data_IF_811305383603
#
_entry.id   IF_811305383603
#
_cell.length_a   1.000
_cell.length_b   1.000
_cell.length_c   1.000
_cell.angle_alpha   90.00
_cell.angle_beta   90.00
_cell.angle_gamma   90.00
#
_symmetry.space_group_name_H-M   'P 1'
#
loop_
_entity.id
_entity.type
_entity.pdbx_description
1 polymer ?
#
# COMPACT_ATOMS: atom_id res chain seq x y z
N UNK A 1 40.37 26.75 -9.82
CA UNK A 1 41.08 25.52 -10.35
C UNK A 1 40.77 24.48 -9.77
N UNK A 2 40.18 24.29 -8.03
CA UNK A 2 39.70 23.06 -7.54
C UNK A 2 38.24 22.70 -7.84
N UNK A 3 37.18 22.79 -8.42
CA UNK A 3 35.88 22.70 -9.14
C UNK A 3 35.83 22.31 -10.31
N UNK A 4 36.79 22.67 -11.12
CA UNK A 4 37.28 22.20 -12.59
C UNK A 4 37.77 20.50 -12.59
N UNK A 5 38.45 20.31 -11.75
CA UNK A 5 39.22 18.77 -11.55
C UNK A 5 38.04 17.46 -10.94
N UNK A 6 36.99 18.14 -9.87
CA UNK A 6 35.69 17.25 -9.50
C UNK A 6 35.15 17.23 -11.35
N UNK A 7 34.63 18.04 -11.48
CA UNK A 7 33.91 17.64 -12.82
C UNK A 7 34.84 17.09 -13.43
N UNK A 8 36.14 16.70 -14.11
CA UNK A 8 36.60 16.16 -14.98
C UNK A 8 36.91 14.71 -13.75
N UNK A 9 36.97 14.30 -12.86
CA UNK A 9 36.94 13.37 -12.07
C UNK A 9 36.17 12.29 -12.50
N UNK A 10 34.87 12.97 -12.22
CA UNK A 10 33.13 12.60 -12.24
C UNK A 10 33.20 11.98 -13.87
N UNK A 11 33.35 12.95 -14.58
CA UNK A 11 33.83 12.74 -16.19
C UNK A 11 34.44 11.67 -16.53
N UNK A 12 35.43 11.16 -16.12
CA UNK A 12 36.22 10.27 -16.87
C UNK A 12 35.76 8.69 -15.83
N UNK A 13 35.15 8.94 -14.72
CA UNK A 13 34.59 7.85 -13.97
C UNK A 13 33.17 7.25 -15.18
N UNK A 14 32.59 8.22 -15.26
CA UNK A 14 31.30 8.14 -16.49
C UNK A 14 31.88 7.60 -17.82
N UNK A 15 32.94 7.93 -18.11
CA UNK A 15 33.30 7.68 -19.65
C UNK A 15 34.22 5.91 -19.44
N UNK A 16 34.35 5.20 -18.13
CA UNK A 16 35.25 4.33 -17.80
C UNK A 16 33.97 3.52 -17.74
N UNK A 17 32.90 3.92 -17.08
CA UNK A 17 31.54 2.72 -16.97
C UNK A 17 31.33 2.96 -18.61
N UNK A 18 31.02 3.71 -19.60
CA UNK A 18 30.68 3.62 -20.76
C UNK A 18 31.78 2.79 -21.82
N UNK A 19 32.49 2.40 -21.26
CA UNK A 19 33.75 1.42 -21.93
C UNK A 19 33.29 -0.07 -21.79
N UNK A 20 32.54 -0.18 -20.42
CA UNK A 20 32.15 -1.50 -20.13
C UNK A 20 30.59 -1.60 -20.14
N UNK A 21 29.52 -2.08 -21.29
CA UNK A 21 28.34 -1.34 -20.96
C UNK A 21 27.49 -1.79 -20.44
N UNK A 22 27.28 -1.24 -19.00
CA UNK A 22 26.33 -1.32 -18.40
C UNK A 22 25.72 0.36 -18.09
N UNK A 23 24.60 0.00 -18.51
CA UNK A 23 24.02 1.42 -18.34
C UNK A 23 22.77 0.83 -17.14
N UNK A 24 23.24 0.88 -15.93
CA UNK A 24 22.49 1.04 -14.98
C UNK A 24 22.05 2.12 -14.82
N UNK A 25 20.57 2.09 -15.39
CA UNK A 25 19.51 2.86 -15.38
C UNK A 25 19.82 4.21 -13.74
N UNK A 26 19.53 5.24 -14.40
CA UNK A 26 20.15 6.24 -13.60
C UNK A 26 19.35 6.20 -12.09
N UNK A 27 17.99 5.94 -12.12
CA UNK A 27 16.67 5.51 -11.21
C UNK A 27 17.43 4.50 -9.77
N UNK A 28 18.04 3.80 -10.57
CA UNK A 28 18.79 3.02 -8.93
C UNK A 28 19.73 3.36 -8.31
N UNK A 29 20.70 4.38 -8.84
CA UNK A 29 21.57 4.95 -8.19
C UNK A 29 20.87 6.40 -7.18
N UNK A 30 19.88 6.40 -7.67
CA UNK A 30 18.84 7.49 -6.68
C UNK A 30 18.44 6.96 -5.53
N UNK A 31 18.12 5.40 -5.48
CA UNK A 31 17.58 4.91 -4.39
C UNK A 31 18.54 4.84 -3.14
N UNK A 32 18.22 4.80 -1.77
CA UNK A 32 18.97 4.74 -0.36
C UNK A 32 19.80 3.92 -0.54
N UNK A 33 19.18 2.55 -1.01
CA UNK A 33 20.34 1.60 -1.20
C UNK A 33 19.90 0.63 -2.60
N UNK A 34 20.61 1.57 -3.56
CA UNK A 34 20.81 0.88 -4.62
C UNK A 34 20.63 -0.42 -5.45
N UNK A 35 20.87 -1.74 -4.96
CA UNK A 35 21.30 -3.04 -4.69
C UNK A 35 19.69 -3.79 -4.52
N UNK A 36 18.95 -2.47 -4.21
CA UNK A 36 17.22 -3.37 -3.53
C UNK A 36 17.15 -4.14 -5.26
N UNK A 37 16.73 -3.44 -5.77
CA UNK A 37 16.15 -3.18 -7.52
C UNK A 37 17.20 -3.78 -8.79
N UNK A 38 17.98 -4.33 -8.92
CA UNK A 38 18.30 -3.96 -10.35
C UNK A 38 17.83 -5.08 -11.32
N UNK A 39 18.14 -4.29 -12.66
CA UNK A 39 17.53 -4.38 -14.02
C UNK A 39 17.64 -5.81 -14.39
N UNK A 40 16.89 -6.08 -15.56
CA UNK A 40 17.11 -7.34 -16.43
C UNK A 40 18.45 -7.81 -17.02
N UNK A 41 19.25 -6.33 -17.04
CA UNK A 41 20.66 -6.22 -17.87
C UNK A 41 21.28 -6.63 -16.80
N UNK A 42 21.51 -6.21 -15.88
CA UNK A 42 21.78 -6.49 -14.20
C UNK A 42 21.76 -7.73 -14.14
N UNK A 43 20.94 -8.79 -13.85
CA UNK A 43 20.61 -9.60 -13.99
C UNK A 43 21.30 -10.74 -14.63
N UNK A 44 20.81 -10.97 -16.20
CA UNK A 44 21.86 -11.26 -16.86
C UNK A 44 22.98 -11.31 -16.84
N UNK A 45 23.76 -10.26 -16.55
CA UNK A 45 25.51 -10.35 -16.22
C UNK A 45 25.69 -10.75 -15.35
N UNK A 46 24.98 -11.33 -13.77
CA UNK A 46 25.08 -11.66 -12.89
C UNK A 46 24.84 -13.28 -13.44
N UNK A 47 24.40 -13.47 -14.20
CA UNK A 47 24.12 -15.03 -14.46
C UNK A 47 25.73 -15.20 -15.25
N UNK A 48 26.08 -14.43 -16.34
CA UNK A 48 26.98 -14.52 -17.28
C UNK A 48 28.04 -14.68 -16.01
N UNK A 49 28.96 -14.03 -15.07
CA UNK A 49 29.70 -13.62 -14.17
C UNK A 49 30.15 -14.59 -12.69
N UNK A 50 28.56 -14.88 -12.22
CA UNK A 50 28.99 -15.26 -10.75
C UNK A 50 28.50 -16.57 -11.05
N UNK A 51 29.34 -17.32 -9.84
CA UNK A 51 29.41 -19.07 -9.63
C UNK A 51 28.06 -19.59 -8.73
N UNK A 52 27.83 -18.11 -7.68
CA UNK A 52 27.17 -18.81 -6.51
C UNK A 52 25.90 -17.70 -6.14
N UNK A 53 25.10 -17.82 -7.16
CA UNK A 53 23.51 -17.30 -7.64
C UNK A 53 22.88 -17.98 -7.70
N UNK A 54 21.70 -17.94 -6.68
CA UNK A 54 20.15 -18.21 -6.41
C UNK A 54 18.80 -17.48 -7.18
N UNK A 55 18.60 -17.76 -8.64
CA UNK A 55 17.43 -16.90 -8.79
C UNK A 55 16.34 -17.77 -8.40
N UNK A 56 14.86 -16.87 -7.98
CA UNK A 56 14.10 -17.62 -7.09
C UNK A 56 12.96 -16.71 -8.03
N UNK A 57 12.13 -17.71 -8.79
CA UNK A 57 10.54 -17.52 -9.49
C UNK A 57 9.69 -17.52 -7.94
N UNK A 58 8.87 -17.12 -7.76
CA UNK A 58 7.88 -16.67 -6.79
C UNK A 58 6.63 -16.57 -7.29
N UNK A 59 6.28 -17.03 -8.80
CA UNK A 59 5.31 -17.08 -9.73
C UNK A 59 4.76 -18.99 -9.28
N UNK A 60 3.39 -19.02 -9.19
CA UNK A 60 2.84 -20.08 -9.72
C UNK A 60 3.44 -21.33 -10.58
N UNK A 61 3.36 -22.63 -10.08
CA UNK A 61 4.25 -23.47 -10.73
C UNK A 61 3.92 -23.59 -12.31
N UNK A 62 2.75 -22.96 -12.63
CA UNK A 62 1.93 -23.13 -14.37
C UNK A 62 2.79 -22.06 -14.95
N UNK A 63 2.97 -21.03 -14.63
CA UNK A 63 3.85 -19.66 -15.08
C UNK A 63 5.27 -20.08 -15.04
N UNK A 64 5.79 -20.90 -14.38
CA UNK A 64 7.55 -20.92 -14.29
C UNK A 64 7.53 -22.51 -15.37
N UNK A 65 6.62 -22.98 -15.19
CA UNK A 65 6.68 -24.06 -16.42
C UNK A 65 6.65 -23.86 -18.07
N UNK A 66 5.77 -22.56 -18.14
CA UNK A 66 5.21 -21.86 -19.65
C UNK A 66 6.78 -21.29 -19.66
N UNK A 67 7.55 -20.72 -19.11
CA UNK A 67 9.01 -20.02 -19.38
C UNK A 67 9.29 -19.38 -17.94
N UNK A 68 10.79 -19.46 -17.61
CA UNK A 68 11.22 -18.54 -16.84
C UNK A 68 12.64 -18.24 -17.05
N UNK A 69 13.39 -17.32 -16.31
CA UNK A 69 14.90 -17.02 -16.16
C UNK A 69 15.64 -18.47 -15.82
N UNK A 70 16.72 -18.41 -17.14
CA UNK A 70 17.12 -19.85 -16.91
C UNK A 70 18.15 -19.80 -15.47
N UNK A 71 17.98 -21.11 -15.20
CA UNK A 71 18.54 -21.31 -14.01
C UNK A 71 17.33 -20.98 -12.16
N UNK A 72 16.61 -20.30 -12.39
CA UNK A 72 15.73 -19.90 -11.85
C UNK A 72 14.95 -21.70 -10.66
N UNK A 73 14.80 -21.31 -9.59
CA UNK A 73 14.08 -22.57 -8.92
C UNK A 73 12.57 -21.93 -8.50
N UNK A 74 11.86 -22.63 -8.59
CA UNK A 74 10.12 -22.30 -8.49
C UNK A 74 9.93 -22.52 -6.97
N UNK A 75 9.27 -21.13 -6.21
CA UNK A 75 8.78 -21.44 -5.00
C UNK A 75 7.32 -20.82 -4.94
N UNK A 76 6.71 -21.19 -3.78
CA UNK A 76 5.50 -20.77 -3.62
C UNK A 76 4.53 -20.34 -2.41
N UNK A 77 4.17 -19.30 -1.96
CA UNK A 77 3.57 -19.03 -0.55
C UNK A 77 3.22 -20.08 0.30
N UNK A 78 2.59 -21.05 0.55
CA UNK A 78 2.80 -22.37 1.42
C UNK A 78 4.44 -22.96 1.91
N UNK A 79 5.51 -22.48 0.85
CA UNK A 79 6.24 -23.07 1.24
C UNK A 79 7.39 -22.38 2.19
N UNK A 80 6.82 -20.81 2.23
CA UNK A 80 7.83 -20.06 3.27
C UNK A 80 6.73 -19.12 4.11
N UNK A 81 5.93 -19.68 3.88
CA UNK A 81 4.54 -19.05 4.88
C UNK A 81 4.52 -20.17 6.40
N UNK A 82 3.53 -19.85 7.05
CA UNK A 82 2.98 -20.68 8.59
C UNK A 82 2.38 -21.80 7.47
N UNK A 83 2.66 -22.79 8.80
CA UNK A 83 2.00 -24.50 8.18
C UNK A 83 0.83 -24.63 8.20
N UNK A 84 -0.31 -25.14 8.00
CA UNK A 84 -1.58 -25.54 8.31
C UNK A 84 -1.95 -25.93 9.69
N UNK A 85 -2.67 -24.89 10.26
CA UNK A 85 -2.87 -24.94 12.19
C UNK A 85 -2.18 -23.92 12.94
N UNK A 86 -1.10 -23.53 12.27
CA UNK A 86 -0.30 -22.83 13.28
C UNK A 86 -1.00 -21.73 13.87
N UNK A 87 -1.83 -20.93 12.94
CA UNK A 87 -2.59 -19.88 13.34
C UNK A 87 -4.09 -20.06 12.87
N UNK A 88 -4.98 -19.44 13.84
CA UNK A 88 -5.85 -19.61 13.54
C UNK A 88 -6.91 -19.33 12.05
N UNK A 89 -6.17 -18.40 11.23
CA UNK A 89 -6.28 -18.07 10.23
C UNK A 89 -4.96 -18.22 9.22
N UNK A 90 -4.74 -17.56 8.24
CA UNK A 90 -4.27 -17.78 7.02
C UNK A 90 -2.99 -16.72 6.66
N UNK A 91 -2.18 -16.75 6.01
CA UNK A 91 -1.20 -15.94 5.61
C UNK A 91 0.16 -15.19 6.27
N UNK A 92 0.37 -15.84 7.35
CA UNK A 92 1.28 -15.88 8.57
C UNK A 92 2.66 -15.91 7.61
N UNK A 93 3.68 -15.54 8.32
CA UNK A 93 5.37 -15.53 7.77
C UNK A 93 5.64 -17.35 7.93
N UNK A 94 6.13 -17.96 7.66
CA UNK A 94 6.58 -19.18 8.32
C UNK A 94 7.86 -19.40 8.64
N UNK A 95 8.28 -19.90 10.12
CA UNK A 95 9.01 -20.34 11.07
C UNK A 95 10.52 -19.63 10.50
N UNK A 96 11.35 -19.37 11.07
CA UNK A 96 12.81 -19.38 10.48
C UNK A 96 13.27 -21.07 10.13
N UNK A 97 12.92 -21.80 10.81
CA UNK A 97 13.69 -23.02 10.80
C UNK A 97 12.94 -24.16 9.31
N UNK A 98 11.77 -23.54 9.03
CA UNK A 98 10.83 -23.70 7.98
C UNK A 98 11.35 -23.42 7.13
N UNK A 99 11.76 -21.46 7.00
CA UNK A 99 12.82 -20.68 5.81
C UNK A 99 14.00 -21.10 5.48
N UNK A 100 14.65 -21.92 6.61
CA UNK A 100 16.06 -22.00 6.70
C UNK A 100 16.17 -23.82 5.57
N UNK A 101 15.13 -24.39 6.06
CA UNK A 101 15.00 -25.55 5.07
C UNK A 101 14.77 -25.18 3.70
N UNK A 102 13.85 -24.43 3.58
CA UNK A 102 13.70 -24.14 1.83
C UNK A 102 14.49 -23.30 1.71
N UNK A 103 15.44 -22.44 1.73
CA UNK A 103 16.83 -22.00 1.20
C UNK A 103 17.73 -23.22 1.32
N UNK A 104 18.31 -23.89 2.32
CA UNK A 104 18.75 -25.08 1.93
C UNK A 104 18.22 -25.72 0.66
N UNK A 105 17.13 -26.19 0.70
CA UNK A 105 16.85 -27.02 -0.42
C UNK A 105 16.74 -26.58 -1.64
N UNK A 106 16.75 -24.90 -2.28
CA UNK A 106 17.38 -24.12 -2.97
C UNK A 106 19.05 -24.03 -3.55
N UNK A 107 19.56 -24.73 -2.58
CA UNK A 107 20.97 -24.82 -2.84
C UNK A 107 21.84 -23.58 -2.01
N UNK A 108 20.83 -22.48 -1.43
CA UNK A 108 21.36 -21.57 -0.91
C UNK A 108 22.06 -21.59 0.21
N UNK A 109 23.23 -20.79 0.32
CA UNK A 109 23.99 -20.48 1.51
C UNK A 109 23.75 -18.99 1.67
N UNK A 110 24.10 -18.71 3.73
CA UNK A 110 24.34 -17.52 3.61
C UNK A 110 25.05 -16.76 3.38
N UNK A 111 25.81 -16.97 2.12
CA UNK A 111 26.69 -16.59 1.38
C UNK A 111 26.23 -16.05 -0.03
N UNK A 112 25.45 -16.70 -0.34
CA UNK A 112 24.79 -16.87 -1.77
C UNK A 112 24.04 -15.85 -2.13
N UNK A 113 24.39 -14.95 -3.25
CA UNK A 113 23.43 -14.25 -3.66
C UNK A 113 21.92 -14.58 -4.09
N UNK A 114 21.03 -13.98 -3.57
CA UNK A 114 19.78 -14.41 -4.06
C UNK A 114 18.84 -13.00 -4.82
N UNK A 115 18.40 -13.35 -6.07
CA UNK A 115 17.80 -12.73 -6.97
C UNK A 115 16.48 -13.27 -7.39
N UNK A 116 15.77 -12.34 -6.68
CA UNK A 116 13.89 -13.11 -6.71
C UNK A 116 13.21 -11.80 -7.48
N UNK A 117 12.42 -12.94 -8.15
CA UNK A 117 11.13 -12.18 -9.14
C UNK A 117 9.88 -12.94 -9.14
N UNK A 118 9.21 -12.12 -9.72
CA UNK A 118 7.56 -13.04 -9.75
C UNK A 118 7.13 -12.16 -11.03
N UNK A 119 5.85 -12.16 -11.42
CA UNK A 119 4.57 -11.76 -12.72
C UNK A 119 4.23 -10.24 -11.84
N UNK A 120 4.07 -9.46 -12.57
CA UNK A 120 3.06 -8.19 -12.28
C UNK A 120 3.53 -7.56 -11.62
N UNK A 121 3.20 -7.23 -10.44
CA UNK A 121 3.91 -5.91 -9.59
C UNK A 121 4.82 -5.81 -8.48
N UNK A 122 5.23 -7.00 -8.60
CA UNK A 122 6.37 -7.47 -7.48
C UNK A 122 6.05 -8.25 -6.22
N UNK A 123 4.97 -7.68 -5.38
CA UNK A 123 4.73 -8.00 -4.48
C UNK A 123 4.77 -9.32 -3.69
N UNK A 124 4.95 -10.48 -4.41
CA UNK A 124 5.56 -11.89 -3.56
C UNK A 124 6.87 -11.77 -3.23
N UNK A 125 7.22 -11.07 -4.84
CA UNK A 125 8.94 -11.40 -4.82
C UNK A 125 9.86 -10.36 -3.55
N UNK A 126 8.79 -9.03 -3.28
CA UNK A 126 9.07 -8.25 -1.76
C UNK A 126 9.01 -9.15 -0.50
N UNK A 127 7.82 -9.74 -0.99
CA UNK A 127 7.64 -10.53 0.68
C UNK A 127 8.23 -11.42 0.92
N UNK A 128 9.21 -12.34 -0.16
CA UNK A 128 9.75 -13.29 0.20
C UNK A 128 11.32 -13.05 0.84
N UNK A 129 11.71 -11.69 -0.18
CA UNK A 129 13.05 -10.80 -0.10
C UNK A 129 12.73 -10.41 1.52
N UNK A 130 11.84 -9.43 1.76
CA UNK A 130 11.69 -8.95 3.41
C UNK A 130 11.73 -10.35 4.84
N UNK A 131 11.20 -11.55 4.51
CA UNK A 131 11.07 -12.68 4.97
C UNK A 131 12.82 -13.47 5.26
N UNK A 132 13.68 -13.40 3.87
CA UNK A 132 14.72 -13.71 4.21
C UNK A 132 15.93 -12.93 4.97
N UNK A 133 15.55 -11.70 4.64
CA UNK A 133 16.71 -10.71 5.19
C UNK A 133 16.26 -10.49 6.85
N UNK A 134 14.86 -10.59 7.29
CA UNK A 134 14.28 -10.37 8.55
C UNK A 134 15.31 -11.40 9.32
N UNK A 135 15.10 -12.85 8.83
CA UNK A 135 15.59 -14.00 9.25
C UNK A 135 17.16 -14.22 8.93
N UNK A 136 18.15 -13.10 9.08
CA UNK A 136 19.39 -13.11 8.83
C UNK A 136 20.16 -13.37 7.74
N UNK A 137 19.64 -13.68 6.20
CA UNK A 137 20.40 -13.23 5.21
C UNK A 137 20.58 -12.05 4.70
N UNK A 138 21.86 -11.46 4.56
CA UNK A 138 22.65 -10.63 4.43
C UNK A 138 21.27 -9.11 2.91
N UNK A 139 21.25 -8.06 3.35
CA UNK A 139 20.25 -7.79 2.92
C UNK A 139 21.04 -7.11 1.68
N UNK A 140 22.33 -6.95 1.34
CA UNK A 140 23.44 -6.97 0.41
C UNK A 140 23.21 -7.66 -0.67
N UNK A 141 22.65 -8.78 -0.45
CA UNK A 141 22.72 -9.97 -1.03
C UNK A 141 21.82 -10.50 -1.95
N UNK A 142 20.53 -9.86 -1.33
CA UNK A 142 19.02 -9.92 -1.43
C UNK A 142 18.81 -8.63 -2.77
N UNK A 143 18.49 -9.51 -3.28
CA UNK A 143 17.98 -7.89 -5.20
C UNK A 143 16.39 -8.67 -5.90
N UNK A 144 16.00 -7.44 -5.75
CA UNK A 144 14.43 -8.15 -6.79
C UNK A 144 14.51 -7.55 -8.48
N UNK A 145 14.42 -8.17 -9.13
CA UNK A 145 14.05 -7.93 -10.58
C UNK A 145 13.36 -6.82 -10.73
N UNK A 146 13.41 -5.70 -10.94
CA UNK A 146 12.72 -4.61 -11.12
C UNK A 146 11.89 -4.96 -12.63
N UNK A 147 10.65 -4.86 -12.06
CA UNK A 147 9.83 -5.06 -13.21
C UNK A 147 9.52 -6.44 -13.59
N UNK A 148 10.33 -7.33 -12.62
CA UNK A 148 10.01 -8.75 -12.57
C UNK A 148 9.89 -9.15 -14.18
N UNK A 149 9.36 -10.75 -14.42
CA UNK A 149 9.37 -11.21 -15.68
C UNK A 149 8.95 -10.88 -16.91
N UNK A 150 7.81 -10.23 -17.00
CA UNK A 150 7.24 -9.13 -17.65
C UNK A 150 8.48 -8.27 -18.38
N UNK A 151 9.53 -7.49 -17.71
CA UNK A 151 10.65 -6.78 -17.88
C UNK A 151 11.55 -7.55 -18.68
N UNK A 152 11.95 -8.62 -17.75
CA UNK A 152 12.90 -9.58 -18.71
C UNK A 152 12.66 -10.44 -19.82
N UNK A 153 11.25 -11.05 -20.17
CA UNK A 153 10.67 -10.63 -21.31
C UNK A 153 10.55 -9.61 -22.35
N UNK A 154 10.49 -8.75 -22.21
CA UNK A 154 10.57 -7.25 -23.04
C UNK A 154 12.01 -7.05 -22.90
N UNK A 155 13.08 -7.04 -22.38
CA UNK A 155 14.33 -7.05 -22.86
C UNK A 155 14.94 -8.20 -23.27
N UNK A 156 14.37 -8.80 -24.20
CA UNK A 156 14.67 -10.12 -25.01
C UNK A 156 15.25 -10.96 -24.53
N UNK A 157 15.45 -11.02 -23.27
CA UNK A 157 16.23 -11.88 -22.54
C UNK A 157 16.21 -13.60 -22.52
N UNK A 158 17.25 -14.73 -22.33
CA UNK A 158 17.03 -16.33 -22.46
C UNK A 158 15.61 -16.24 -21.98
N UNK A 159 15.12 -17.49 -21.92
CA UNK A 159 14.10 -18.08 -21.19
C UNK A 159 14.29 -19.97 -21.13
N UNK A 160 13.80 -20.03 -20.04
CA UNK A 160 14.13 -21.64 -20.19
C UNK A 160 12.39 -22.19 -19.59
N UNK A 161 12.36 -23.55 -19.66
CA UNK A 161 11.69 -24.58 -19.71
C UNK A 161 12.39 -25.57 -18.72
N UNK A 162 13.76 -25.64 -18.73
CA UNK A 162 13.97 -26.93 -17.97
C UNK A 162 14.39 -26.37 -16.47
N UNK A 163 14.02 -27.54 -15.54
CA UNK A 163 13.86 -26.96 -14.13
C UNK A 163 15.69 -27.06 -13.88
N UNK A 164 16.08 -26.18 -13.08
CA UNK A 164 17.70 -26.29 -12.46
C UNK A 164 17.82 -27.68 -11.62
N UNK A 165 19.24 -28.31 -12.15
CA UNK A 165 19.71 -29.07 -11.06
C UNK A 165 20.27 -28.55 -9.68
N UNK A 166 19.57 -28.78 -8.28
CA UNK A 166 19.76 -28.25 -7.35
C UNK A 166 20.05 -29.18 -6.47
N UNK A 167 21.52 -28.78 -5.88
CA UNK A 167 22.15 -29.89 -5.02
C UNK A 167 21.57 -28.97 -3.69
N UNK A 168 20.70 -29.74 -2.50
CA UNK A 168 20.36 -29.16 -1.26
C UNK A 168 21.68 -29.12 -0.48
N UNK A 169 21.48 -27.91 0.50
CA UNK A 169 22.86 -27.33 1.34
C UNK A 169 21.91 -27.47 3.00
N UNK A 170 22.99 -27.50 3.61
CA UNK A 170 22.41 -27.06 5.04
C UNK A 170 22.55 -25.50 5.11
N UNK A 171 21.52 -24.76 5.26
CA UNK A 171 21.28 -23.25 5.34
C UNK A 171 21.56 -23.24 6.80
N UNK A 172 22.61 -22.38 7.07
CA UNK A 172 22.93 -21.32 8.56
C UNK A 172 22.55 -19.99 7.87
N UNK A 173 22.48 -19.12 9.03
CA UNK A 173 22.05 -17.82 8.53
C UNK A 173 23.56 -16.90 8.85
N UNK A 174 23.57 -15.76 8.16
CA UNK A 174 25.04 -15.58 8.29
C UNK A 174 24.61 -13.73 9.85
N UNK A 175 23.37 -13.13 9.55
CA UNK A 175 22.76 -12.97 10.62
C UNK A 175 22.48 -13.26 11.82
N UNK A 176 21.74 -12.21 12.51
CA UNK A 176 20.96 -12.76 13.58
C UNK A 176 19.31 -12.09 13.24
N UNK A 177 18.30 -13.35 13.45
CA UNK A 177 16.81 -12.41 13.25
C UNK A 177 16.70 -11.12 13.67
N UNK A 178 16.53 -9.89 12.63
CA UNK A 178 15.85 -9.21 13.44
C UNK A 178 14.04 -8.57 12.96
N UNK A 179 14.01 -8.25 13.58
CA UNK A 179 12.34 -8.00 13.98
C UNK A 179 11.85 -6.99 13.87
N UNK A 180 13.00 -5.74 13.76
CA UNK A 180 12.86 -4.16 13.90
C UNK A 180 11.68 -3.89 12.97
N UNK A 181 11.73 -4.32 11.42
CA UNK A 181 10.67 -4.05 10.71
C UNK A 181 9.77 -4.96 10.41
N UNK A 182 9.06 -5.58 11.98
CA UNK A 182 8.02 -6.36 12.03
C UNK A 182 7.09 -5.71 12.49
N UNK A 183 5.84 -5.60 11.99
CA UNK A 183 4.94 -5.10 12.99
C UNK A 183 3.96 -6.08 13.43
N UNK A 184 3.55 -6.05 14.76
CA UNK A 184 2.36 -7.23 15.68
C UNK A 184 0.98 -6.31 15.57
N UNK A 185 0.20 -7.09 15.85
CA UNK A 185 -1.54 -6.74 15.94
C UNK A 185 -1.04 -5.48 17.08
N UNK A 186 -0.39 -5.83 18.35
CA UNK A 186 -0.39 -4.79 19.99
C UNK A 186 0.00 -4.08 19.22
N UNK A 187 1.43 -3.20 18.32
CA UNK A 187 2.12 -2.33 17.70
C UNK A 187 0.64 -1.45 17.38
N UNK A 188 -0.23 -2.08 16.40
CA UNK A 188 -1.17 -1.14 15.51
C UNK A 188 -2.61 -1.19 16.76
N UNK A 189 -2.77 -1.60 17.77
CA UNK A 189 -3.74 -1.54 18.77
C UNK A 189 -3.19 -0.27 19.78
N UNK A 190 -1.83 0.07 19.68
CA UNK A 190 -1.39 1.18 20.79
C UNK A 190 -1.04 2.38 19.47
N UNK A 191 -0.88 2.22 18.73
CA UNK A 191 -0.52 3.10 17.20
C UNK A 191 -1.73 4.08 16.89
N UNK A 192 -2.95 3.65 16.76
CA UNK A 192 -4.15 4.04 16.94
C UNK A 192 -4.60 6.00 17.35
N UNK A 193 -4.15 5.84 18.46
CA UNK A 193 -4.09 6.83 19.16
C UNK A 193 -2.82 8.37 19.44
N UNK A 194 -1.76 7.62 18.28
CA UNK A 194 -0.58 8.30 18.80
C UNK A 194 -0.40 8.93 16.95
N UNK A 195 -0.47 10.94 17.14
CA UNK A 195 -0.31 11.39 16.33
C UNK A 195 1.12 11.12 15.96
N UNK A 196 1.96 10.81 16.28
CA UNK A 196 3.37 10.34 15.70
C UNK A 196 3.49 8.63 14.85
N UNK A 197 2.49 8.20 14.81
CA UNK A 197 2.51 7.12 14.09
C UNK A 197 1.56 7.02 12.79
N UNK A 198 1.96 6.97 11.83
CA UNK A 198 0.96 6.13 10.80
C UNK A 198 0.86 4.71 10.63
N UNK A 199 -0.36 4.38 10.66
CA UNK A 199 -0.75 3.20 10.06
C UNK A 199 -1.49 3.30 8.55
N UNK A 200 -0.52 2.38 7.73
CA UNK A 200 -0.65 2.53 6.46
C UNK A 200 -1.26 1.22 5.73
N UNK A 201 -2.61 1.31 5.17
CA UNK A 201 -3.47 0.70 4.28
C UNK A 201 -2.78 0.45 2.74
N UNK A 202 -2.24 -0.19 2.70
CA UNK A 202 -1.45 -0.87 0.61
C UNK A 202 -2.34 -1.31 0.43
N UNK A 203 -3.80 -1.64 0.46
CA UNK A 203 -4.81 -2.39 -0.30
C UNK A 203 -5.28 -2.04 -1.04
N UNK A 204 -6.18 -2.13 -1.86
CA UNK A 204 -7.30 -1.67 -3.02
C UNK A 204 -8.07 -0.71 -2.26
N UNK A 205 -8.60 0.20 -3.46
CA UNK A 205 -9.09 1.50 -2.57
C UNK A 205 -10.82 0.56 -2.17
N UNK A 206 -11.05 -0.36 -2.70
CA UNK A 206 -12.11 -1.34 -2.72
C UNK A 206 -12.41 -1.94 -1.40
N UNK A 207 -11.01 -2.47 -0.96
CA UNK A 207 -10.81 -2.88 0.30
C UNK A 207 -11.01 -2.33 1.54
N UNK A 208 -9.87 -1.14 1.14
CA UNK A 208 -9.91 -0.05 2.14
C UNK A 208 -11.43 0.95 2.86
N UNK A 209 -12.26 1.06 1.36
CA UNK A 209 -13.71 1.33 1.70
C UNK A 209 -14.48 0.37 2.22
N UNK A 210 -14.86 -1.26 2.26
CA UNK A 210 -15.25 -1.60 3.24
C UNK A 210 -16.09 -2.33 2.17
N UNK A 211 -15.94 -2.30 0.66
CA UNK A 211 -16.75 -2.04 -0.24
C UNK A 211 -16.37 -3.98 -1.03
N UNK A 212 -15.38 -4.35 -0.92
CA UNK A 212 -14.49 -5.53 -1.20
C UNK A 212 -14.74 -6.37 0.32
N UNK A 213 -14.35 -7.45 -0.17
CA UNK A 213 -13.90 -8.48 0.77
C UNK A 213 -13.29 -9.91 -0.02
N UNK A 214 -11.33 -9.89 0.25
CA UNK A 214 -11.17 -10.82 -0.58
C UNK A 214 -11.13 -12.12 0.92
N UNK A 215 -10.99 -12.94 0.06
CA UNK A 215 -10.88 -14.26 0.66
C UNK A 215 -9.67 -13.92 2.17
N UNK A 216 -10.22 -15.16 3.09
CA UNK A 216 -9.57 -15.21 3.81
C UNK A 216 -9.51 -14.09 5.42
N UNK A 217 -10.08 -12.77 5.02
CA UNK A 217 -10.73 -11.44 5.44
C UNK A 217 -11.89 -12.17 6.16
N UNK A 218 -12.32 -11.92 7.68
CA UNK A 218 -13.57 -12.04 8.25
C UNK A 218 -14.29 -10.78 8.30
N UNK A 219 -13.78 -9.66 7.79
CA UNK A 219 -14.87 -8.47 8.21
C UNK A 219 -14.11 -7.43 6.76
N UNK A 220 -15.01 -6.42 6.32
CA UNK A 220 -14.36 -5.74 5.64
C UNK A 220 -14.50 -4.34 6.38
N UNK A 221 -13.86 -3.46 5.85
CA UNK A 221 -13.18 -2.33 6.09
C UNK A 221 -11.96 -1.96 6.40
N UNK A 222 -11.07 -1.08 7.11
CA UNK A 222 -9.73 -0.79 7.36
C UNK A 222 -10.02 -0.88 9.23
N UNK A 223 -8.46 -0.63 9.89
CA UNK A 223 -7.70 -0.34 10.75
C UNK A 223 -8.41 1.15 10.77
N UNK A 224 -8.85 1.67 12.04
CA UNK A 224 -9.52 3.04 12.77
C UNK A 224 -8.20 3.97 12.86
N UNK A 225 -7.99 4.89 11.90
CA UNK A 225 -7.11 6.31 11.87
C UNK A 225 -6.20 6.23 10.73
N UNK A 226 -5.81 4.73 10.01
CA UNK A 226 -4.85 4.34 8.92
C UNK A 226 -4.92 5.64 7.78
N UNK A 227 -4.19 5.78 7.07
CA UNK A 227 -4.02 6.44 5.62
C UNK A 227 -3.96 5.27 4.85
N UNK A 228 -4.51 5.81 3.82
CA UNK A 228 -4.39 4.58 2.36
C UNK A 228 -3.18 5.43 1.60
N UNK A 229 -2.79 4.14 0.86
CA UNK A 229 -1.57 4.55 -0.74
C UNK A 229 -1.55 3.49 -1.45
N UNK A 230 -2.36 3.26 -2.67
CA UNK A 230 -2.19 1.33 -3.20
C UNK A 230 -0.64 1.46 -3.00
N UNK A 231 -0.26 0.25 -3.36
CA UNK A 231 0.51 -0.31 -3.47
C UNK A 231 1.12 -0.65 -4.69
N UNK A 232 0.01 -0.59 -5.66
CA UNK A 232 -0.16 -0.21 -7.17
C UNK A 232 0.75 1.08 -7.47
N UNK A 233 0.76 1.84 -6.71
CA UNK A 233 0.81 3.52 -6.66
C UNK A 233 2.41 3.87 -6.88
N UNK A 234 3.46 2.86 -6.16
CA UNK A 234 4.63 2.55 -6.59
C UNK A 234 5.37 2.41 -7.85
N UNK A 235 4.48 1.69 -8.62
CA UNK A 235 4.69 1.52 -9.75
C UNK A 235 4.72 2.47 -10.95
N UNK A 236 5.14 2.48 -12.46
CA UNK A 236 4.78 2.78 -13.83
C UNK A 236 4.63 1.34 -14.23
N UNK A 237 4.45 2.07 -15.26
CA UNK A 237 4.72 0.86 -16.63
C UNK A 237 6.20 0.20 -17.33
N UNK A 238 7.35 1.12 -16.49
CA UNK A 238 8.95 0.62 -16.38
C UNK A 238 9.32 0.05 -15.07
N UNK A 239 8.54 -0.35 -14.33
CA UNK A 239 8.73 -1.08 -12.94
C UNK A 239 8.91 -0.11 -11.87
N UNK A 240 9.49 -0.23 -10.73
CA UNK A 240 9.51 1.06 -9.79
C UNK A 240 9.69 2.51 -10.40
N UNK A 241 8.86 3.72 -9.28
CA UNK A 241 8.94 4.77 -9.31
C UNK A 241 10.43 5.25 -9.12
N UNK A 242 10.92 6.40 -9.59
CA UNK A 242 11.98 7.29 -9.05
C UNK A 242 11.94 7.38 -7.56
N UNK A 243 12.95 8.02 -7.31
CA UNK A 243 12.51 8.71 -5.53
C UNK A 243 11.89 9.65 -5.28
N UNK A 244 12.14 10.31 -6.62
CA UNK A 244 11.36 11.70 -6.25
C UNK A 244 9.63 11.96 -6.75
N UNK A 245 9.48 10.73 -7.58
CA UNK A 245 8.05 10.51 -7.77
C UNK A 245 7.44 9.76 -6.30
N UNK A 246 8.61 8.87 -6.16
CA UNK A 246 8.02 7.99 -4.65
C UNK A 246 7.52 8.55 -3.26
N UNK A 247 8.75 9.77 -2.97
CA UNK A 247 9.08 10.58 -2.41
C UNK A 247 7.36 11.58 -2.28
N UNK A 248 7.22 11.96 -3.76
CA UNK A 248 5.72 13.11 -3.66
C UNK A 248 4.50 12.24 -3.37
N UNK A 249 4.37 11.19 -3.73
CA UNK A 249 3.30 10.09 -3.68
C UNK A 249 3.35 9.62 -1.79
N UNK A 250 4.36 9.48 -1.37
CA UNK A 250 3.69 9.34 0.31
C UNK A 250 4.05 10.73 0.92
N UNK A 251 4.60 11.79 0.87
CA UNK A 251 4.67 13.15 1.27
C UNK A 251 2.90 13.81 0.91
N UNK A 252 2.10 13.19 0.17
CA UNK A 252 1.25 13.91 -0.37
C UNK A 252 0.14 13.19 0.43
N UNK A 253 0.12 11.89 1.24
CA UNK A 253 -0.37 11.47 2.16
C UNK A 253 -0.34 11.65 3.54
N UNK A 254 1.12 12.39 3.84
CA UNK A 254 1.09 12.77 4.86
C UNK A 254 2.36 12.05 5.61
N UNK A 255 2.98 11.05 4.46
CA UNK A 255 4.19 9.90 5.13
C UNK A 255 5.09 10.59 5.03
N UNK A 256 5.87 10.47 5.88
CA UNK A 256 7.14 11.56 6.43
C UNK A 256 8.17 10.71 6.85
N UNK A 257 9.65 10.59 6.82
CA UNK A 257 10.55 9.98 7.59
C UNK A 257 10.68 10.56 9.02
N UNK A 258 10.06 11.37 9.57
CA UNK A 258 10.38 11.93 10.75
C UNK A 258 8.99 11.27 11.44
N UNK A 259 8.18 10.01 11.14
CA UNK A 259 7.15 9.62 11.60
C UNK A 259 7.48 8.10 11.70
N UNK A 260 6.92 7.13 12.31
CA UNK A 260 6.86 6.11 12.76
C UNK A 260 5.81 5.10 11.66
N UNK A 261 5.86 4.63 10.82
CA UNK A 261 5.11 4.14 9.94
C UNK A 261 4.77 2.80 10.00
N UNK A 262 3.05 2.50 10.31
CA UNK A 262 3.09 0.91 10.39
C UNK A 262 2.26 0.67 9.05
N UNK A 263 3.02 -0.58 7.83
CA UNK A 263 2.24 -0.38 6.59
C UNK A 263 1.46 -1.83 7.44
N UNK A 264 0.43 -2.19 6.40
CA UNK A 264 -0.48 -3.40 6.32
C UNK A 264 -0.73 -3.50 4.98
N UNK A 265 -1.47 -4.62 4.71
CA UNK A 265 -2.49 -4.94 3.92
C UNK A 265 -3.54 -6.45 3.59
N UNK A 266 -3.41 -6.65 2.64
CA UNK A 266 -4.44 -8.11 3.15
C UNK A 266 -3.73 -9.17 4.68
N UNK A 267 -2.77 -9.25 3.63
CA UNK A 267 -1.59 -10.57 4.76
C UNK A 267 -0.27 -10.15 4.68
N UNK A 268 0.25 -9.39 4.75
CA UNK A 268 1.67 -8.45 5.07
C UNK A 268 2.58 -8.97 3.70
N UNK A 269 1.67 -8.94 2.40
CA UNK A 269 2.28 -9.22 1.23
C UNK A 269 2.53 -8.01 0.65
N UNK A 270 1.50 -7.31 -0.09
CA UNK A 270 1.51 -6.11 -0.45
C UNK A 270 2.27 -4.75 0.74
N UNK A 271 2.54 -5.21 1.75
CA UNK A 271 2.77 -4.30 2.86
C UNK A 271 4.27 -4.52 3.09
N UNK A 272 4.69 -6.01 2.34
CA UNK A 272 6.36 -5.74 2.59
C UNK A 272 6.94 -5.18 1.42
N UNK A 273 6.40 -5.03 0.29
CA UNK A 273 6.62 -4.49 -0.67
C UNK A 273 6.87 -3.15 -0.31
N UNK A 274 5.24 -2.35 0.57
CA UNK A 274 5.61 -0.76 0.47
C UNK A 274 6.61 -0.19 1.81
N UNK A 275 6.92 -1.51 2.52
CA UNK A 275 7.74 -1.50 3.51
C UNK A 275 9.42 -1.41 3.43
N UNK A 276 9.71 -2.12 1.94
CA UNK A 276 11.24 -1.95 1.32
C UNK A 276 11.20 -1.16 0.76
N UNK A 277 10.39 -0.80 -0.27
CA UNK A 277 10.13 1.00 -0.86
C UNK A 277 10.40 2.20 0.57
N UNK A 278 9.68 2.25 1.23
CA UNK A 278 9.83 3.03 2.42
C UNK A 278 11.31 3.22 3.16
N UNK A 279 11.60 1.91 3.85
CA UNK A 279 13.16 1.75 4.65
C UNK A 279 13.71 1.74 3.31
N UNK A 280 14.07 1.15 2.44
CA UNK A 280 15.35 0.34 1.75
C UNK A 280 15.56 1.67 0.66
N UNK A 281 14.19 2.00 -0.05
CA UNK A 281 14.16 3.23 -1.00
C UNK A 281 14.53 4.00 -1.35
N UNK A 282 13.75 4.73 -0.17
CA UNK A 282 13.85 6.17 0.26
C UNK A 282 14.45 6.34 1.65
N UNK A 283 14.79 5.65 2.87
CA UNK A 283 15.62 5.77 3.90
C UNK A 283 14.80 6.06 4.79
N UNK A 284 13.43 5.43 4.96
CA UNK A 284 12.61 5.89 6.10
C UNK A 284 12.86 5.33 7.12
N UNK A 285 13.72 5.78 8.48
CA UNK A 285 14.28 4.83 9.33
C UNK A 285 13.29 4.13 10.20
N UNK A 286 11.76 4.19 9.92
CA UNK A 286 10.77 3.64 11.34
C UNK A 286 10.20 3.36 10.33
N UNK A 287 9.82 2.30 9.57
CA UNK A 287 9.17 1.80 8.75
C UNK A 287 8.68 0.06 8.97
N UNK A 288 7.86 -0.37 9.33
CA UNK A 288 7.95 -2.23 9.74
C UNK A 288 6.31 -2.25 8.92
N UNK A 289 5.94 -4.10 8.68
CA UNK A 289 5.51 -4.41 7.85
C UNK A 289 4.47 -5.40 8.90
N UNK A 290 3.55 -5.02 8.86
CA UNK A 290 2.27 -6.17 9.95
C UNK A 290 1.97 -7.06 8.89
N UNK A 291 2.73 -8.18 9.38
CA UNK A 291 2.76 -9.71 9.09
C UNK A 291 0.88 -10.35 8.81
N UNK A 292 -0.17 -9.92 9.91
CA UNK A 292 -1.27 -10.76 10.30
C UNK A 292 -2.02 -9.71 9.70
N UNK A 293 -1.72 -8.33 9.34
CA UNK A 293 -2.41 -7.57 8.56
C UNK A 293 -4.04 -7.49 8.70
N UNK A 294 -4.81 -6.68 7.70
CA UNK A 294 -6.37 -7.35 8.01
C UNK A 294 -6.73 -8.43 8.06
N UNK A 295 -5.75 -9.50 7.36
CA UNK A 295 -6.83 -10.96 7.79
C UNK A 295 -6.66 -11.70 9.38
N UNK A 296 -5.17 -11.19 10.21
CA UNK A 296 -5.57 -11.08 11.53
C UNK A 296 -6.40 -9.86 12.29
N UNK A 297 -6.07 -8.37 11.45
CA UNK A 297 -7.05 -7.65 12.21
C UNK A 297 -8.66 -8.29 12.34
N UNK A 298 -8.98 -8.83 11.34
CA UNK A 298 -10.59 -8.67 11.08
C UNK A 298 -10.92 -9.87 11.35
N UNK A 299 -10.11 -11.01 11.96
CA UNK A 299 -10.50 -11.83 12.76
C UNK A 299 -11.02 -11.78 13.77
N UNK A 300 -9.88 -10.78 15.21
CA UNK A 300 -10.74 -10.56 16.27
C UNK A 300 -11.59 -9.60 16.18
N UNK A 301 -12.91 -10.23 16.71
CA UNK A 301 -14.06 -9.56 16.72
C UNK A 301 -14.12 -8.19 17.62
N UNK A 302 -13.55 -8.17 18.92
CA UNK A 302 -13.36 -7.33 19.77
C UNK A 302 -12.43 -5.84 19.11
N UNK A 303 -11.58 -6.20 18.53
CA UNK A 303 -10.55 -4.86 17.34
C UNK A 303 -11.92 -4.03 16.33
N UNK A 304 -11.76 -2.58 16.62
CA UNK A 304 -12.18 -1.80 16.20
C UNK A 304 -12.09 -1.67 14.45
N UNK A 305 -12.95 -1.29 13.60
CA UNK A 305 -13.18 -1.68 12.18
C UNK A 305 -13.76 -0.19 11.85
N UNK A 306 -13.08 0.44 10.95
CA UNK A 306 -13.73 1.35 10.03
C UNK A 306 -14.33 1.68 8.82
N UNK A 307 -15.24 1.26 8.43
CA UNK A 307 -15.75 1.26 6.87
C UNK A 307 -16.60 2.26 6.60
N UNK A 308 -16.30 3.21 5.70
CA UNK A 308 -17.33 4.04 5.30
C UNK A 308 -18.26 3.90 4.50
N UNK A 309 -18.79 2.89 4.37
CA UNK A 309 -20.11 2.33 3.87
C UNK A 309 -20.99 3.02 5.10
N UNK A 310 -20.68 2.34 6.47
CA UNK A 310 -21.05 3.01 7.72
C UNK A 310 -21.20 4.45 7.52
N UNK A 311 -20.06 5.22 7.15
CA UNK A 311 -20.11 6.43 7.32
C UNK A 311 -21.29 7.51 5.87
N UNK A 312 -21.44 6.65 4.93
CA UNK A 312 -22.30 6.68 3.89
C UNK A 312 -23.68 6.92 4.28
N UNK A 313 -23.74 5.54 4.67
CA UNK A 313 -25.62 5.58 5.50
C UNK A 313 -26.02 6.57 6.40
N UNK A 314 -24.64 7.01 7.49
CA UNK A 314 -24.47 7.61 8.33
C UNK A 314 -25.40 8.88 7.45
N UNK A 315 -23.83 9.68 6.97
CA UNK A 315 -24.41 10.99 6.06
C UNK A 315 -26.05 10.76 5.53
N UNK A 316 -26.05 10.13 4.86
CA UNK A 316 -27.98 9.92 4.36
C UNK A 316 -29.32 9.94 5.61
N UNK A 317 -28.64 8.87 6.80
CA UNK A 317 -29.65 8.97 7.62
C UNK A 317 -29.66 10.55 8.90
N UNK A 318 -28.71 10.68 8.62
CA UNK A 318 -28.56 12.03 9.58
C UNK A 318 -29.05 13.16 8.39
N UNK A 319 -28.98 13.55 6.82
CA UNK A 319 -29.72 14.45 6.45
C UNK A 319 -31.17 13.95 5.84
N UNK A 320 -31.82 12.56 6.16
CA UNK A 320 -33.07 12.18 6.23
C UNK A 320 -33.52 12.88 7.31
N UNK A 321 -33.16 12.48 8.41
CA UNK A 321 -33.52 12.99 9.87
C UNK A 321 -33.55 14.63 9.97
N UNK A 322 -32.45 15.49 9.44
CA UNK A 322 -32.73 17.00 8.96
C UNK A 322 -33.87 17.38 8.44
N UNK A 323 -34.24 16.83 7.31
CA UNK A 323 -34.85 17.31 6.04
C UNK A 323 -36.40 16.98 6.61
N UNK A 324 -36.81 16.15 7.78
CA UNK A 324 -38.21 15.45 8.35
C UNK A 324 -37.95 17.10 9.76
N UNK A 325 -36.90 17.00 10.45
CA UNK A 325 -37.08 18.60 11.09
C UNK A 325 -37.32 19.77 10.44
N UNK A 326 -36.59 19.87 9.44
CA UNK A 326 -37.35 21.28 8.40
C UNK A 326 -38.60 20.93 7.92
N UNK A 327 -39.37 19.32 7.15
CA UNK A 327 -40.82 20.02 7.30
C UNK A 327 -41.73 19.95 8.33
N UNK A 328 -41.22 19.12 9.65
CA UNK A 328 -41.98 19.68 10.55
C UNK A 328 -42.14 20.87 11.26
N UNK A 329 -41.33 21.91 10.83
CA UNK A 329 -40.74 23.61 11.84
C UNK A 329 -41.05 24.14 10.10
N UNK A 330 -41.38 23.99 8.98
CA UNK A 330 -42.15 24.60 8.05
C UNK A 330 -43.99 24.22 7.96
N UNK A 331 -43.95 23.17 8.39
CA UNK A 331 -45.74 22.73 8.76
C UNK A 331 -46.28 23.58 9.72
N UNK A 332 -45.49 23.86 10.86
CA UNK A 332 -45.83 24.49 12.04
C UNK A 332 -45.37 26.06 11.47
N UNK A 333 -44.54 26.58 11.18
CA UNK A 333 -44.84 28.08 10.72
C UNK A 333 -45.89 28.50 9.39
N UNK A 334 -46.42 27.21 9.07
CA UNK A 334 -47.64 27.73 8.41
C UNK A 334 -48.71 27.33 8.61
N UNK A 335 -48.68 27.28 10.04
CA UNK A 335 -50.03 26.84 10.93
C UNK A 335 -51.11 25.68 11.01
N UNK A 336 -49.81 24.19 10.00
CA UNK A 336 -50.87 23.27 9.94
C UNK A 336 -50.52 22.31 11.16
N UNK A 337 -50.75 21.19 11.33
CA UNK A 337 -50.46 20.57 12.29
C UNK A 337 -50.15 19.35 11.71
N UNK A 338 -48.67 19.03 12.30
CA UNK A 338 -47.49 18.24 11.77
C UNK A 338 -48.20 16.83 12.55
N UNK A 339 -47.68 15.77 11.22
CA UNK A 339 -47.75 14.36 12.13
C UNK A 339 -46.62 13.80 12.69
N UNK A 340 -45.22 14.69 12.29
CA UNK A 340 -44.46 14.05 13.78
C UNK A 340 -45.19 14.47 14.88
N UNK A 341 -44.40 14.37 16.26
CA UNK A 341 -44.80 14.62 17.60
C UNK A 341 -43.42 15.45 17.76
N UNK A 342 -43.55 16.45 18.91
CA UNK A 342 -42.16 17.53 19.43
C UNK A 342 -41.40 16.27 20.06
N UNK A 343 -41.86 14.73 20.63
CA UNK A 343 -41.18 13.81 21.46
C UNK A 343 -40.74 12.94 20.38
N UNK A 344 -41.29 12.82 18.99
CA UNK A 344 -40.42 12.20 17.90
C UNK A 344 -38.70 12.64 17.49
N UNK A 345 -39.24 14.06 17.55
CA UNK A 345 -38.07 14.64 16.47
C UNK A 345 -37.17 14.81 17.94
N UNK A 346 -37.44 15.11 19.14
CA UNK A 346 -36.40 14.63 20.50
C UNK A 346 -35.53 13.71 20.17
N UNK A 347 -35.70 12.76 20.19
CA UNK A 347 -35.66 11.57 20.34
C UNK A 347 -35.17 11.16 18.79
N UNK A 348 -35.23 11.61 17.70
CA UNK A 348 -34.64 11.09 16.37
C UNK A 348 -33.29 12.27 16.62
N UNK A 349 -32.97 13.17 17.13
CA UNK A 349 -31.98 14.16 17.26
C UNK A 349 -31.02 13.70 18.24
N UNK A 350 -31.24 13.18 19.48
CA UNK A 350 -30.36 12.51 20.21
C UNK A 350 -30.31 11.04 19.75
N UNK A 351 -31.17 10.26 19.25
CA UNK A 351 -30.17 8.98 18.35
C UNK A 351 -29.43 9.31 17.44
N UNK A 352 -29.66 10.54 16.95
CA UNK A 352 -28.85 11.07 15.72
C UNK A 352 -27.12 11.60 15.98
N UNK A 353 -27.34 12.22 17.31
CA UNK A 353 -26.55 12.73 18.38
C UNK A 353 -25.68 11.69 18.78
N UNK A 354 -26.12 10.73 19.27
CA UNK A 354 -25.91 9.36 19.80
C UNK A 354 -24.51 8.69 19.06
N UNK A 355 -25.27 8.29 17.65
CA UNK A 355 -25.01 8.18 16.73
C UNK A 355 -23.80 8.30 16.08
N UNK A 356 -23.86 9.73 16.09
CA UNK A 356 -22.50 10.57 15.44
C UNK A 356 -21.41 10.54 16.23
N UNK A 357 -21.68 10.29 17.61
CA UNK A 357 -20.55 10.13 18.57
C UNK A 357 -20.31 8.53 18.78
N UNK A 358 -21.07 7.92 18.79
CA UNK A 358 -20.98 6.19 18.81
C UNK A 358 -19.56 5.64 17.66
N UNK A 359 -20.04 6.54 16.78
CA UNK A 359 -19.22 6.22 15.01
C UNK A 359 -18.06 7.27 15.11
N UNK A 360 -18.06 7.87 16.00
CA UNK A 360 -16.32 8.85 15.85
C UNK A 360 -16.74 10.15 14.81
N UNK A 361 -18.09 10.15 14.00
CA UNK A 361 -18.10 10.98 12.85
C UNK A 361 -18.25 12.38 12.95
N UNK A 362 -18.26 12.92 14.12
CA UNK A 362 -17.91 14.20 14.41
C UNK A 362 -16.41 14.88 13.98
N UNK A 363 -15.70 13.96 13.93
CA UNK A 363 -14.20 13.96 13.49
C UNK A 363 -14.46 14.63 11.97
N UNK A 364 -15.41 14.51 11.25
CA UNK A 364 -15.22 14.97 9.87
C UNK A 364 -15.53 16.20 9.03
N UNK A 365 -15.75 16.71 10.08
CA UNK A 365 -15.98 18.36 9.96
C UNK A 365 -14.70 19.25 10.70
N UNK A 366 -13.30 18.43 10.38
CA UNK A 366 -12.36 19.68 10.74
C UNK A 366 -11.84 19.82 9.23
N UNK A 367 -10.64 20.66 9.37
CA UNK A 367 -10.26 21.75 7.99
C UNK A 367 -9.57 20.74 7.62
N UNK A 368 -8.60 20.02 8.49
CA UNK A 368 -7.42 18.97 8.35
C UNK A 368 -7.98 18.09 7.89
N UNK A 369 -9.28 17.42 7.42
CA UNK A 369 -9.26 15.99 6.63
C UNK A 369 -9.97 16.14 4.72
N UNK A 370 -10.05 17.61 4.60
CA UNK A 370 -10.09 17.78 3.17
C UNK A 370 -9.71 17.50 2.12
N UNK A 371 -8.58 16.56 2.27
CA UNK A 371 -8.08 15.60 1.89
C UNK A 371 -8.88 14.32 1.63
N UNK A 372 -9.05 13.50 2.85
CA UNK A 372 -9.58 12.17 2.84
C UNK A 372 -10.94 12.40 2.33
N UNK A 373 -11.99 14.08 2.29
CA UNK A 373 -13.22 13.98 1.35
C UNK A 373 -12.80 13.36 -0.01
N UNK A 374 -12.00 14.19 -0.46
CA UNK A 374 -11.42 14.27 -1.91
C UNK A 374 -11.36 12.73 -2.55
N UNK A 375 -10.21 12.54 -1.85
CA UNK A 375 -10.13 10.91 -1.79
C UNK A 375 -11.24 9.72 -2.02
N UNK A 376 -11.81 10.04 -1.17
CA UNK A 376 -13.17 9.55 -0.84
C UNK A 376 -14.51 9.94 -2.01
N UNK A 377 -14.37 10.84 -2.76
CA UNK A 377 -15.30 11.42 -3.76
C UNK A 377 -14.59 10.73 -5.28
N UNK A 378 -12.96 10.85 -5.13
CA UNK A 378 -12.61 10.27 -6.52
C UNK A 378 -12.35 8.59 -6.47
N UNK A 379 -12.50 8.07 -4.92
CA UNK A 379 -13.35 6.56 -4.88
C UNK A 379 -14.05 6.04 -5.74
N UNK A 380 -15.45 6.70 -6.26
CA UNK A 380 -16.43 6.58 -6.70
C UNK A 380 -15.67 6.52 -8.24
N UNK A 381 -14.67 7.08 -8.71
CA UNK A 381 -14.40 6.63 -10.23
C UNK A 381 -15.10 7.75 -11.02
N UNK A 382 -15.85 7.14 -12.12
CA UNK A 382 -16.59 8.09 -12.82
C UNK A 382 -17.77 8.61 -11.98
N UNK A 383 -18.55 8.09 -11.55
CA UNK A 383 -19.29 8.76 -10.03
C UNK A 383 -19.02 9.55 -9.73
N UNK A 384 -17.65 10.07 -9.51
CA UNK A 384 -16.76 11.33 -7.86
C UNK A 384 -17.75 12.30 -8.34
N UNK A 385 -17.62 12.98 -9.59
CA UNK A 385 -18.23 14.50 -10.03
C UNK A 385 -19.86 14.55 -9.35
N UNK A 386 -20.32 13.60 -9.93
CA UNK A 386 -21.39 13.30 -9.27
C UNK A 386 -22.35 13.22 -7.76
N UNK A 387 -21.23 12.53 -7.07
CA UNK A 387 -21.29 12.42 -5.79
C UNK A 387 -20.73 13.91 -5.06
N UNK A 388 -19.51 14.19 -5.39
CA UNK A 388 -19.41 15.80 -4.78
C UNK A 388 -20.43 16.69 -5.05
N UNK A 389 -21.19 16.84 -6.57
CA UNK A 389 -22.38 17.47 -6.55
C UNK A 389 -23.12 17.53 -5.44
N UNK A 390 -23.29 15.88 -5.47
CA UNK A 390 -24.50 15.73 -4.74
C UNK A 390 -24.23 16.71 -2.86
N UNK A 391 -22.94 15.74 -2.99
CA UNK A 391 -22.43 16.56 -1.22
C UNK A 391 -22.50 18.22 -1.44
N UNK A 392 -21.89 18.83 -2.24
CA UNK A 392 -22.07 20.40 -2.24
C UNK A 392 -23.38 20.90 -2.13
N UNK A 393 -24.30 20.16 -3.19
CA UNK A 393 -26.10 20.63 -3.21
C UNK A 393 -26.25 20.42 -1.14
N UNK A 394 -26.36 19.19 -0.76
CA UNK A 394 -26.09 18.80 0.32
C UNK A 394 -25.82 20.06 1.23
N UNK A 395 -24.77 20.63 1.27
CA UNK A 395 -23.47 21.61 1.95
C UNK A 395 -24.40 23.02 1.89
N UNK A 396 -24.89 22.81 1.02
CA UNK A 396 -25.68 24.27 0.46
C UNK A 396 -26.62 24.55 1.19
N UNK A 397 -27.68 23.12 1.03
CA UNK A 397 -28.67 23.38 1.65
C UNK A 397 -28.85 23.62 3.35
N UNK A 398 -27.87 22.85 4.18
CA UNK A 398 -27.78 22.63 5.09
C UNK A 398 -27.22 23.77 5.89
N UNK A 399 -25.85 24.60 5.21
CA UNK A 399 -25.14 25.42 6.32
C UNK A 399 -25.42 26.60 5.33
N UNK A 400 -26.34 27.09 4.44
CA UNK A 400 -26.42 28.55 4.16
C UNK A 400 -27.52 28.67 3.96
N UNK A 401 -28.42 28.98 4.43
CA UNK A 401 -29.83 29.36 4.74
C UNK A 401 -30.29 30.59 4.47
N UNK A 402 -30.27 31.15 2.96
CA UNK A 402 -31.37 31.86 2.79
C UNK A 402 -30.37 32.93 2.02
N UNK A 403 -30.14 32.47 0.50
CA UNK A 403 -30.05 34.09 -0.51
C UNK A 403 -29.92 33.24 -1.44
N UNK A 404 -30.78 34.01 -2.18
CA UNK A 404 -30.93 33.92 -3.79
C UNK A 404 -29.11 34.12 -4.78
N UNK A 405 -28.86 34.44 -3.64
CA UNK A 405 -27.59 34.64 -4.22
C UNK A 405 -26.25 33.25 -4.40
N UNK A 406 -26.74 32.65 -3.73
CA UNK A 406 -25.98 31.45 -3.55
C UNK A 406 -26.00 30.51 -4.54
N UNK A 407 -27.36 30.35 -5.41
CA UNK A 407 -27.29 29.71 -6.50
C UNK A 407 -26.81 30.36 -8.20
N UNK A 408 -26.40 31.69 -7.70
CA UNK A 408 -25.56 32.59 -8.84
C UNK A 408 -24.46 32.31 -8.53
N UNK A 409 -24.16 32.49 -7.37
CA UNK A 409 -22.53 32.40 -7.07
C UNK A 409 -22.24 30.58 -7.33
N UNK A 410 -22.90 29.64 -7.35
CA UNK A 410 -22.78 28.27 -7.69
C UNK A 410 -22.61 28.09 -8.84
N UNK A 411 -23.58 28.43 -10.00
CA UNK A 411 -23.48 28.52 -11.52
C UNK A 411 -22.46 29.78 -12.16
N UNK A 412 -22.13 30.67 -11.35
CA UNK A 412 -20.85 31.32 -11.75
C UNK A 412 -19.74 30.48 -11.23
N UNK A 413 -19.75 29.64 -10.30
CA UNK A 413 -17.94 29.34 -9.54
C UNK A 413 -17.95 27.91 -9.93
N UNK A 414 -19.58 26.72 -10.23
CA UNK A 414 -19.34 25.79 -10.02
C UNK A 414 -19.24 25.29 -11.68
N UNK A 415 -19.89 25.38 -12.85
CA UNK A 415 -19.74 25.19 -14.12
C UNK A 415 -18.61 26.19 -14.60
N UNK A 416 -18.14 27.42 -14.43
CA UNK A 416 -17.48 27.88 -15.24
C UNK A 416 -15.94 28.13 -14.18
N UNK A 417 -15.58 27.99 -13.06
CA UNK A 417 -14.78 27.75 -12.61
C UNK A 417 -14.08 26.25 -12.32
N UNK A 418 -15.23 25.18 -12.24
CA UNK A 418 -15.22 23.66 -12.70
C UNK A 418 -14.60 23.83 -14.07
N UNK A 419 -14.69 24.48 -15.26
CA UNK A 419 -14.47 24.42 -16.77
C UNK A 419 -13.02 24.96 -16.72
N UNK A 420 -12.71 25.85 -15.78
CA UNK A 420 -11.15 26.66 -16.00
C UNK A 420 -10.04 25.90 -15.52
N UNK A 421 -10.50 25.03 -14.13
CA UNK A 421 -9.77 23.93 -13.64
C UNK A 421 -9.54 22.60 -14.42
N UNK A 422 -10.56 22.50 -15.30
CA UNK A 422 -10.27 21.25 -16.22
C UNK A 422 -9.49 21.68 -17.51
N UNK A 423 -9.05 22.63 -17.26
CA UNK A 423 -8.68 23.09 -18.84
C UNK A 423 -7.33 23.77 -18.46
N UNK A 424 -6.93 24.05 -17.32
CA UNK A 424 -5.27 23.80 -16.70
C UNK A 424 -4.35 22.75 -16.22
#
# INVERSE_FOLDING_TARGET
>A
MHKVKVIAVALATFIAVGAFGFDIEPKYLEYNNSDVLISAARVQHLIDTEDDLVIVDVRQSGQYNDGHIPGAVNIWRPMYGASSGEYEFRGMRGSPEKVYELLGSLGATSDSRIIVYTHGNGHDAFRFSWLITMYGHSRDKVHILDGNFPAWRAAGLPVSTDAPEVTPVSYTPSGAIDESRLGTRADYERAMNDPNVIILDTRTPEEWWGIAQYDGAFRKGHIPGAVHVNFTDNFTDGGMRSVEELRALYEAAGITPDKTILAYCQSGVRSSMTTTVLADLLGYPNASNYDGSWIEWSYYRELPVTSYFLYIVSGVLAAAIAALVLLHLRAVKQGKKSKLSKVGIGLGIVLAIFWLWYFNLHTLISMDRIGELQMWIEGFGLLGPVVYMLLFIAACIFFLPGAPFGIVGGIVFGPIFGTIWASL
#
